data_IF_959618128029
#
_entry.id   IF_959618128029
#
_cell.length_a   1.000
_cell.length_b   1.000
_cell.length_c   1.000
_cell.angle_alpha   90.00
_cell.angle_beta   90.00
_cell.angle_gamma   90.00
#
_symmetry.space_group_name_H-M   'P 1'
#
loop_
_entity.id
_entity.type
_entity.pdbx_description
1 polymer ?
#
# COMPACT_ATOMS: atom_id res chain seq x y z
N UNK A 1 -45.93 17.26 -37.46
CA UNK A 1 -45.47 16.35 -37.12
C UNK A 1 -44.10 16.35 -36.62
N UNK A 2 -43.31 15.77 -35.62
CA UNK A 2 -42.24 16.34 -34.79
C UNK A 2 -42.37 17.29 -33.78
N UNK A 3 -42.64 17.21 -32.72
CA UNK A 3 -42.02 16.88 -31.65
C UNK A 3 -40.54 17.17 -30.85
N UNK A 4 -40.40 18.17 -29.80
CA UNK A 4 -39.67 18.50 -28.80
C UNK A 4 -39.92 17.99 -27.88
N UNK A 5 -38.98 17.59 -27.39
CA UNK A 5 -39.01 16.08 -25.75
C UNK A 5 -37.20 16.41 -25.34
N UNK A 6 -37.17 17.27 -24.70
CA UNK A 6 -36.20 17.43 -23.70
C UNK A 6 -36.23 16.54 -22.67
N UNK A 7 -35.26 15.33 -22.25
CA UNK A 7 -35.30 15.12 -20.96
C UNK A 7 -33.37 15.32 -20.42
N UNK A 8 -34.49 16.23 -19.19
CA UNK A 8 -32.78 15.92 -18.46
C UNK A 8 -33.00 14.91 -17.38
N UNK A 9 -31.80 14.27 -17.09
CA UNK A 9 -31.85 13.43 -15.93
C UNK A 9 -30.82 13.30 -14.40
N UNK A 10 -31.88 14.24 -13.82
CA UNK A 10 -31.62 13.62 -12.56
C UNK A 10 -30.37 13.73 -12.08
N UNK A 11 -29.40 14.44 -11.39
CA UNK A 11 -28.44 14.59 -10.02
C UNK A 11 -29.07 13.67 -9.05
N UNK A 12 -28.28 12.55 -8.87
CA UNK A 12 -28.74 12.22 -7.64
C UNK A 12 -27.76 12.39 -6.37
N UNK A 13 -28.33 13.00 -5.68
CA UNK A 13 -27.64 13.80 -4.34
C UNK A 13 -27.75 12.50 -3.40
N UNK A 14 -26.39 11.71 -2.94
CA UNK A 14 -25.96 10.73 -2.47
C UNK A 14 -26.48 11.19 -0.89
N UNK A 15 -27.15 11.23 -0.34
CA UNK A 15 -27.78 11.45 1.44
C UNK A 15 -27.00 10.36 2.18
N UNK A 16 -25.65 10.69 2.68
CA UNK A 16 -25.09 9.77 3.87
C UNK A 16 -25.82 10.48 4.95
N UNK A 17 -26.78 8.69 5.34
CA UNK A 17 -27.03 8.92 6.86
C UNK A 17 -26.53 9.13 8.01
N UNK A 18 -26.82 10.30 8.48
CA UNK A 18 -25.83 10.63 9.30
C UNK A 18 -25.54 10.05 10.98
N UNK A 19 -24.46 9.23 11.40
CA UNK A 19 -24.38 7.92 12.35
C UNK A 19 -25.02 8.33 13.52
N UNK A 20 -26.06 9.25 13.89
CA UNK A 20 -26.40 10.06 15.38
C UNK A 20 -28.17 9.91 15.42
N UNK A 21 -28.69 9.10 14.18
CA UNK A 21 -30.41 8.56 14.28
C UNK A 21 -30.16 7.73 15.37
N UNK A 22 -30.86 8.08 16.35
CA UNK A 22 -31.29 6.61 17.40
C UNK A 22 -30.40 6.99 18.78
N UNK A 23 -29.79 8.11 19.16
CA UNK A 23 -29.49 7.75 20.71
C UNK A 23 -29.74 9.00 21.68
N UNK A 24 -30.66 8.10 21.89
CA UNK A 24 -31.69 9.26 22.90
C UNK A 24 -31.16 8.95 24.35
N UNK A 25 -30.46 9.50 25.25
CA UNK A 25 -30.27 9.96 26.91
C UNK A 25 -29.05 8.96 27.17
N UNK A 26 -28.40 9.42 26.92
CA UNK A 26 -27.25 8.75 27.49
C UNK A 26 -25.83 10.30 28.06
N UNK A 27 -26.18 10.51 29.46
CA UNK A 27 -25.17 11.33 29.91
C UNK A 27 -24.50 12.41 29.23
N UNK A 28 -23.89 13.23 29.81
CA UNK A 28 -22.70 14.29 28.87
C UNK A 28 -22.05 13.53 28.26
N UNK A 29 -22.26 14.00 26.41
CA UNK A 29 -21.47 12.92 25.67
C UNK A 29 -19.98 13.09 26.14
N UNK A 30 -19.31 12.11 25.51
CA UNK A 30 -17.66 11.85 25.37
C UNK A 30 -17.50 13.25 25.11
N UNK A 31 -16.12 13.58 25.20
CA UNK A 31 -14.63 14.77 24.45
C UNK A 31 -14.57 14.21 23.13
N UNK A 32 -14.55 12.94 22.77
CA UNK A 32 -14.99 12.91 21.17
C UNK A 32 -16.01 13.31 20.54
N UNK A 33 -17.26 12.77 21.25
CA UNK A 33 -18.51 13.24 20.66
C UNK A 33 -18.92 14.86 20.90
N UNK A 34 -18.31 15.58 21.69
CA UNK A 34 -18.54 16.99 21.74
C UNK A 34 -17.38 17.38 20.82
N UNK A 35 -16.30 16.83 20.18
CA UNK A 35 -15.56 17.69 19.45
C UNK A 35 -15.55 17.26 17.62
N UNK A 36 -16.84 15.90 17.66
CA UNK A 36 -17.64 15.61 16.31
C UNK A 36 -18.79 16.71 16.50
N UNK A 37 -19.63 17.23 17.53
CA UNK A 37 -20.64 17.74 17.40
C UNK A 37 -20.21 19.60 16.83
N UNK A 38 -19.46 19.78 17.91
CA UNK A 38 -18.44 21.31 17.33
C UNK A 38 -17.68 21.30 15.83
N UNK A 39 -17.44 19.91 15.21
CA UNK A 39 -17.20 20.42 13.93
C UNK A 39 -18.11 20.18 12.95
N UNK A 40 -19.03 19.74 13.52
CA UNK A 40 -20.77 19.74 12.48
C UNK A 40 -21.23 21.16 12.54
N UNK A 41 -21.15 21.98 13.53
CA UNK A 41 -21.67 23.13 13.98
C UNK A 41 -20.85 24.07 13.48
N UNK A 42 -19.42 23.66 13.14
CA UNK A 42 -18.50 24.71 12.46
C UNK A 42 -19.16 24.48 11.04
N UNK A 43 -18.78 25.82 10.00
CA UNK A 43 -18.82 25.67 8.83
C UNK A 43 -17.51 25.33 8.38
N UNK A 44 -16.59 24.49 9.26
CA UNK A 44 -15.10 23.45 8.50
C UNK A 44 -15.43 22.58 7.44
N UNK A 45 -15.63 23.17 6.10
CA UNK A 45 -15.20 22.47 5.23
C UNK A 45 -13.81 21.96 5.54
N UNK A 46 -13.83 20.67 5.33
CA UNK A 46 -12.84 19.94 5.36
C UNK A 46 -12.02 20.18 4.20
N UNK A 47 -10.77 20.75 4.47
CA UNK A 47 -9.69 21.12 3.36
C UNK A 47 -9.86 20.34 2.03
N UNK A 48 -10.17 20.42 0.92
CA UNK A 48 -10.24 19.41 -0.16
C UNK A 48 -9.57 18.35 0.07
N UNK A 49 -9.88 16.99 0.30
CA UNK A 49 -8.69 16.08 0.41
C UNK A 49 -7.88 16.39 -0.81
N UNK A 50 -6.89 16.77 -0.42
CA UNK A 50 -5.44 17.04 -1.60
C UNK A 50 -5.49 15.94 -2.06
N UNK A 51 -5.68 15.81 -3.88
CA UNK A 51 -5.49 14.51 -4.75
C UNK A 51 -3.85 14.66 -4.59
N UNK A 52 -3.60 13.86 -3.84
CA UNK A 52 -1.90 14.27 -3.63
C UNK A 52 -1.47 13.37 -4.74
N UNK A 53 -0.68 14.78 -6.00
CA UNK A 53 -0.34 14.27 -7.23
C UNK A 53 0.61 13.14 -7.02
N UNK A 54 0.34 11.97 -7.60
CA UNK A 54 1.06 10.67 -7.50
C UNK A 54 2.97 11.31 -7.32
N UNK A 55 3.08 11.12 -6.31
CA UNK A 55 4.33 10.93 -6.07
C UNK A 55 5.36 9.76 -6.40
N UNK A 56 6.36 9.63 -7.66
CA UNK A 56 6.71 8.22 -7.41
C UNK A 56 7.27 7.62 -6.29
N UNK A 57 7.11 6.21 -6.03
CA UNK A 57 7.57 5.90 -5.23
C UNK A 57 8.31 4.17 -5.17
N UNK A 58 8.71 4.13 -4.40
CA UNK A 58 9.97 3.24 -4.37
C UNK A 58 9.38 1.74 -4.09
N UNK A 59 9.29 0.76 -4.65
CA UNK A 59 8.67 -1.04 -4.14
C UNK A 59 10.18 -1.38 -3.62
N UNK A 60 10.16 -2.09 -2.46
CA UNK A 60 11.29 -2.89 -2.29
C UNK A 60 11.08 -4.32 -2.42
N UNK A 61 11.75 -5.13 -3.38
CA UNK A 61 11.51 -6.42 -3.55
C UNK A 61 12.11 -7.46 -2.81
N UNK A 62 12.20 -8.68 -1.96
CA UNK A 62 12.80 -9.51 -1.92
C UNK A 62 12.25 -10.93 -2.40
N UNK A 63 11.43 -10.95 -2.97
CA UNK A 63 11.03 -12.22 -3.60
C UNK A 63 10.83 -11.95 -5.24
N UNK A 64 9.91 -13.06 -5.63
CA UNK A 64 9.50 -13.49 -7.01
C UNK A 64 9.82 -11.76 -8.04
N UNK A 65 9.67 -10.42 -7.61
CA UNK A 65 9.54 -9.83 -8.20
C UNK A 65 10.85 -9.11 -8.45
N UNK A 66 11.68 -9.39 -8.36
CA UNK A 66 13.39 -9.19 -7.95
C UNK A 66 14.02 -9.76 -9.68
N UNK A 67 12.85 -10.43 -10.22
CA UNK A 67 13.52 -10.68 -11.66
C UNK A 67 12.70 -9.46 -12.29
N UNK A 68 13.72 -9.03 -13.06
CA UNK A 68 12.79 -8.10 -14.39
C UNK A 68 11.89 -8.37 -14.91
N UNK A 69 12.09 -10.07 -15.28
CA UNK A 69 10.92 -10.45 -16.36
C UNK A 69 9.88 -10.99 -15.68
N UNK A 70 9.74 -10.95 -14.34
CA UNK A 70 8.46 -11.24 -14.07
C UNK A 70 7.73 -10.05 -13.22
N UNK A 71 8.42 -8.54 -13.22
CA UNK A 71 8.43 -7.68 -12.51
C UNK A 71 7.09 -6.79 -13.49
N UNK A 72 8.04 -7.29 -15.03
CA UNK A 72 7.24 -6.89 -16.13
C UNK A 72 6.48 -7.75 -16.56
N UNK A 73 5.82 -8.69 -16.30
CA UNK A 73 4.59 -9.31 -16.76
C UNK A 73 3.56 -8.85 -16.02
N UNK A 74 3.68 -8.84 -14.33
CA UNK A 74 3.06 -7.92 -13.04
C UNK A 74 2.45 -7.02 -13.38
N UNK A 75 3.58 -6.10 -13.76
CA UNK A 75 2.99 -4.57 -14.39
C UNK A 75 2.79 -4.40 -15.42
N UNK A 76 2.54 -5.35 -16.24
CA UNK A 76 1.93 -5.43 -17.62
C UNK A 76 2.75 -4.23 -18.71
N UNK A 77 3.74 -4.06 -18.57
CA UNK A 77 5.18 -3.51 -19.12
C UNK A 77 5.45 -3.92 -20.09
N UNK A 78 5.73 -3.15 -21.60
CA UNK A 78 6.05 -3.69 -22.92
C UNK A 78 7.47 -3.53 -22.52
N UNK A 79 8.32 -2.77 -21.81
CA UNK A 79 9.69 -3.01 -21.41
C UNK A 79 10.03 -3.96 -20.03
N UNK A 80 11.26 -4.06 -20.49
CA UNK A 80 11.83 -4.48 -18.96
C UNK A 80 12.27 -3.19 -18.28
N UNK A 81 11.71 -3.20 -16.39
CA UNK A 81 11.68 -2.58 -15.61
C UNK A 81 12.73 -2.35 -14.71
N UNK A 82 14.14 -1.44 -14.47
CA UNK A 82 15.11 -1.24 -14.17
C UNK A 82 14.78 -1.32 -12.74
N UNK A 83 15.53 -2.18 -12.36
CA UNK A 83 15.49 -2.77 -10.89
C UNK A 83 16.81 -2.58 -10.34
N UNK A 84 16.83 -1.47 -8.99
CA UNK A 84 18.08 -1.21 -8.46
C UNK A 84 18.34 -2.11 -7.44
N UNK A 85 19.53 -2.82 -7.42
CA UNK A 85 20.01 -3.45 -6.12
C UNK A 85 20.26 -2.62 -4.97
N UNK A 86 19.14 -2.72 -3.69
CA UNK A 86 18.96 -2.29 -2.70
C UNK A 86 18.99 -3.11 -1.40
N UNK A 87 18.93 -2.68 0.14
CA UNK A 87 18.75 -3.12 1.22
C UNK A 87 18.07 -2.51 1.90
N UNK A 88 17.11 -3.10 2.83
CA UNK A 88 16.73 -2.79 4.03
C UNK A 88 16.82 -3.05 5.10
N UNK A 89 16.77 -2.47 6.50
CA UNK A 89 17.17 -3.00 7.74
C UNK A 89 15.94 -2.92 8.49
N UNK A 90 16.11 -3.95 9.81
CA UNK A 90 15.28 -4.26 10.65
C UNK A 90 14.24 -5.23 10.73
N UNK A 91 14.63 -6.49 9.53
CA UNK A 91 13.71 -7.42 9.24
C UNK A 91 14.99 -8.88 8.55
N UNK A 92 13.88 -9.69 8.74
CA UNK A 92 14.76 -11.43 8.25
C UNK A 92 14.16 -12.09 7.08
N UNK A 93 14.33 -12.40 6.45
CA UNK A 93 13.42 -13.36 5.53
C UNK A 93 12.99 -14.81 5.92
N UNK A 94 12.15 -15.38 6.12
CA UNK A 94 11.35 -16.98 6.45
C UNK A 94 11.20 -17.36 4.90
N UNK A 95 10.94 -18.68 5.21
CA UNK A 95 10.22 -19.20 4.07
C UNK A 95 8.84 -19.60 4.51
N UNK A 96 7.49 -19.25 3.89
CA UNK A 96 6.42 -19.93 3.77
C UNK A 96 5.73 -20.92 3.06
N UNK A 97 6.13 -21.89 3.17
CA UNK A 97 6.10 -23.11 2.37
C UNK A 97 7.56 -22.69 0.73
N UNK A 98 7.66 -22.40 -0.41
CA UNK A 98 8.42 -21.60 -1.23
C UNK A 98 8.38 -20.67 -1.28
N UNK A 99 7.57 -19.22 -0.90
CA UNK A 99 7.61 -18.15 -0.80
C UNK A 99 8.09 -17.66 -0.10
N UNK A 100 9.14 -16.60 -0.39
CA UNK A 100 9.64 -15.42 0.69
C UNK A 100 8.69 -14.70 1.46
N UNK A 101 9.07 -14.58 3.39
CA UNK A 101 8.10 -13.76 3.82
C UNK A 101 8.68 -12.66 4.73
N UNK A 102 8.67 -12.11 4.52
CA UNK A 102 9.22 -10.79 5.57
C UNK A 102 9.03 -10.37 6.74
N UNK A 103 9.32 -10.47 8.00
CA UNK A 103 9.48 -10.67 9.43
C UNK A 103 10.10 -9.62 10.29
N UNK A 104 9.72 -9.27 11.28
CA UNK A 104 10.60 -8.25 11.55
C UNK A 104 11.90 -9.17 12.32
N UNK A 105 13.10 -8.49 12.17
CA UNK A 105 14.38 -8.75 12.52
C UNK A 105 14.86 -7.92 13.57
N UNK A 106 16.07 -8.03 13.89
CA UNK A 106 16.87 -7.37 14.64
C UNK A 106 17.57 -5.95 13.80
N UNK A 107 17.26 -5.09 14.74
CA UNK A 107 17.91 -3.29 14.11
C UNK A 107 18.35 -3.09 12.87
N UNK A 108 19.92 -4.03 12.76
CA UNK A 108 21.01 -3.67 11.88
C UNK A 108 20.81 -5.29 11.27
N UNK A 109 19.77 -5.83 11.09
CA UNK A 109 20.02 -6.90 10.46
C UNK A 109 19.45 -6.66 8.79
N UNK A 110 20.25 -6.38 7.70
CA UNK A 110 20.05 -6.03 6.54
C UNK A 110 19.16 -7.33 5.44
N UNK A 111 18.58 -6.95 4.80
CA UNK A 111 18.05 -8.13 3.82
C UNK A 111 17.59 -7.31 2.42
N UNK A 112 18.83 -7.81 1.76
CA UNK A 112 19.07 -7.76 0.70
C UNK A 112 17.81 -7.70 -0.76
N UNK A 113 17.15 -7.02 -1.55
CA UNK A 113 16.59 -6.95 -2.75
C UNK A 113 17.09 -6.17 -3.48
N UNK A 114 15.61 -5.85 -4.42
CA UNK A 114 15.30 -5.14 -6.05
C UNK A 114 14.83 -4.33 -5.44
N UNK A 115 15.28 -2.74 -5.86
CA UNK A 115 14.18 -1.85 -5.52
C UNK A 115 13.85 -1.52 -7.00
N UNK A 116 12.25 -0.80 -6.92
CA UNK A 116 11.82 -0.48 -8.24
C UNK A 116 10.79 1.00 -8.11
N UNK A 117 11.05 1.73 -9.06
CA UNK A 117 10.45 3.12 -8.56
C UNK A 117 9.14 3.45 -9.79
N UNK A 118 8.20 3.20 -9.06
CA UNK A 118 6.92 2.90 -9.48
C UNK A 118 6.12 4.14 -10.49
N UNK A 119 6.62 4.05 -11.34
CA UNK A 119 6.20 4.98 -12.45
C UNK A 119 4.40 5.74 -12.53
N UNK A 120 3.55 4.76 -11.93
CA UNK A 120 1.86 5.37 -12.24
C UNK A 120 1.25 5.26 -11.11
N UNK A 121 -0.17 5.31 -10.78
CA UNK A 121 -0.88 4.59 -9.71
C UNK A 121 -1.53 3.44 -10.27
N UNK A 122 -1.47 3.04 -11.82
CA UNK A 122 -2.12 2.15 -12.52
C UNK A 122 -0.88 0.69 -12.04
N UNK A 123 0.15 1.14 -12.21
CA UNK A 123 1.70 0.25 -11.24
C UNK A 123 1.37 -0.44 -10.21
N UNK A 124 1.26 0.57 -9.18
CA UNK A 124 0.63 0.63 -7.27
C UNK A 124 -0.47 -0.61 -7.66
N UNK A 125 -1.31 -0.30 -8.55
CA UNK A 125 -2.88 -1.27 -8.38
C UNK A 125 -2.31 -2.59 -8.96
N UNK A 126 -1.72 -2.77 -9.67
CA UNK A 126 -1.33 -4.29 -10.22
C UNK A 126 -0.26 -4.60 -9.33
N UNK A 127 0.17 -4.12 -8.32
CA UNK A 127 1.08 -4.56 -7.23
C UNK A 127 -0.10 -5.13 -5.74
N UNK A 128 -1.31 -4.35 -5.92
CA UNK A 128 -2.46 -4.66 -5.01
C UNK A 128 -2.46 -6.64 -4.72
N UNK A 129 -2.83 -7.27 -5.87
CA UNK A 129 -2.76 -8.82 -5.82
C UNK A 129 -1.71 -9.40 -5.30
N UNK A 130 -0.24 -8.39 -4.81
CA UNK A 130 0.68 -9.19 -3.47
C UNK A 130 0.33 -8.84 -2.53
N UNK A 131 -0.81 -7.94 -1.94
CA UNK A 131 -1.37 -7.37 -0.94
C UNK A 131 -2.52 -8.87 -0.72
N UNK A 132 -1.72 -9.76 -0.74
CA UNK A 132 -2.64 -10.76 -0.53
C UNK A 132 -3.33 -10.85 1.37
N UNK A 133 -4.27 -11.50 2.00
CA UNK A 133 -4.43 -11.83 3.09
C UNK A 133 -2.65 -12.25 4.42
N UNK A 134 -1.82 -12.64 3.19
CA UNK A 134 -0.73 -13.28 4.05
C UNK A 134 0.19 -12.13 3.83
N UNK A 135 -0.05 -11.11 3.25
CA UNK A 135 1.03 -9.70 2.83
C UNK A 135 0.39 -8.60 3.57
N UNK A 136 1.19 -7.80 4.13
CA UNK A 136 0.89 -6.45 4.25
C UNK A 136 1.87 -5.23 4.07
N UNK A 137 1.07 -4.39 2.94
CA UNK A 137 2.31 -3.17 2.17
C UNK A 137 2.40 -2.34 3.25
N UNK A 138 3.92 -2.00 4.05
CA UNK A 138 4.15 -1.48 4.94
C UNK A 138 5.03 -0.37 4.32
N UNK A 139 5.41 1.06 5.06
CA UNK A 139 6.84 1.74 4.75
C UNK A 139 8.24 1.14 5.21
N UNK A 140 9.48 1.76 4.29
CA UNK A 140 10.37 0.84 4.66
C UNK A 140 11.21 2.14 4.69
N UNK A 141 12.69 2.13 4.79
CA UNK A 141 13.80 2.88 4.26
C UNK A 141 14.49 1.87 3.48
N UNK A 142 14.68 2.26 2.02
CA UNK A 142 15.31 1.15 1.06
C UNK A 142 16.79 2.50 0.76
N UNK A 143 17.74 1.54 1.07
CA UNK A 143 19.06 2.02 0.89
C UNK A 143 20.12 0.95 -0.32
N UNK A 144 20.69 2.18 -1.27
CA UNK A 144 21.40 1.91 -2.15
C UNK A 144 22.45 1.75 -2.19
N UNK A 145 23.40 1.23 -3.07
CA UNK A 145 24.51 0.86 -2.96
C UNK A 145 25.51 2.17 -2.70
N UNK A 146 24.73 3.01 -3.45
CA UNK A 146 25.67 4.49 -3.19
C UNK A 146 25.63 5.01 -2.25
N UNK A 147 24.80 4.58 -1.08
CA UNK A 147 24.84 5.07 0.68
C UNK A 147 23.42 6.35 0.36
N UNK A 148 22.84 6.01 -0.49
CA UNK A 148 21.37 7.19 -0.41
C UNK A 148 20.27 6.19 -0.32
N UNK A 149 19.32 7.00 0.68
CA UNK A 149 17.97 6.50 1.18
C UNK A 149 16.83 6.90 0.96
N UNK A 150 16.22 6.14 1.02
CA UNK A 150 14.78 6.69 0.13
C UNK A 150 13.64 6.17 1.07
N UNK A 151 12.26 7.03 1.04
CA UNK A 151 11.25 5.94 2.14
C UNK A 151 10.38 5.21 0.46
N UNK A 152 10.34 3.83 1.14
CA UNK A 152 9.53 3.38 -0.19
C UNK A 152 8.80 2.04 1.11
N UNK A 153 8.23 1.37 0.12
CA UNK A 153 7.41 0.51 0.39
C UNK A 153 7.93 -1.06 0.25
N UNK A 154 7.06 -1.85 1.27
CA UNK A 154 7.72 -3.52 0.57
C UNK A 154 6.27 -4.29 1.02
N UNK A 155 6.36 -5.33 0.78
CA UNK A 155 5.42 -6.57 1.45
C UNK A 155 5.80 -6.87 2.80
N UNK A 156 5.06 -7.46 3.74
CA UNK A 156 5.13 -8.03 5.04
C UNK A 156 4.75 -9.06 5.16
N UNK A 157 4.99 -9.77 5.92
CA UNK A 157 3.86 -11.05 6.12
C UNK A 157 3.22 -10.75 7.23
N UNK A 158 1.86 -11.04 7.56
CA UNK A 158 0.85 -10.89 7.96
C UNK A 158 0.08 -11.85 8.43
N UNK A 159 0.33 -13.18 8.49
CA UNK A 159 0.39 -14.37 8.37
C UNK A 159 0.51 -15.15 9.84
N UNK A 160 0.10 -16.16 10.61
CA UNK A 160 0.79 -16.55 11.73
C UNK A 160 2.30 -16.96 11.38
N UNK A 161 3.28 -16.78 12.09
CA UNK A 161 4.70 -16.87 12.03
C UNK A 161 4.90 -18.38 12.50
N UNK A 162 4.39 -19.03 13.26
CA UNK A 162 4.31 -20.73 13.29
C UNK A 162 4.41 -21.24 11.57
N UNK A 163 3.95 -20.68 10.90
CA UNK A 163 3.42 -21.02 9.87
C UNK A 163 5.27 -21.00 8.87
N UNK A 164 5.83 -20.37 9.39
CA UNK A 164 6.96 -19.76 8.72
C UNK A 164 8.38 -21.14 9.28
N UNK A 165 9.03 -21.14 8.22
CA UNK A 165 10.47 -21.86 8.41
C UNK A 165 11.94 -20.95 8.07
N UNK A 166 12.55 -21.25 8.99
CA UNK A 166 14.23 -20.49 9.06
C UNK A 166 14.68 -21.28 7.61
N UNK A 167 15.30 -20.15 6.40
CA UNK A 167 15.86 -20.26 5.19
C UNK A 167 15.07 -18.78 4.46
N UNK A 168 16.55 -18.76 3.76
CA UNK A 168 16.38 -17.35 2.82
C UNK A 168 16.44 -17.69 1.55
N UNK A 169 16.19 -16.77 0.62
CA UNK A 169 16.03 -16.80 -0.66
C UNK A 169 17.76 -16.81 -1.09
N UNK A 170 17.87 -17.38 -2.27
CA UNK A 170 19.61 -16.93 -2.21
C UNK A 170 19.08 -16.75 -3.95
N UNK A 171 19.59 -15.42 -3.86
CA UNK A 171 20.08 -14.28 -5.07
C UNK A 171 19.99 -15.28 -6.34
N UNK A 172 21.00 -16.25 -6.04
CA UNK A 172 22.06 -17.60 -7.23
C UNK A 172 20.81 -18.36 -7.66
N UNK A 173 19.85 -18.71 -7.06
CA UNK A 173 18.47 -19.75 -7.66
C UNK A 173 17.83 -19.40 -8.27
N UNK A 174 17.55 -18.14 -8.57
CA UNK A 174 16.96 -17.15 -9.85
C UNK A 174 17.32 -16.97 -11.22
N UNK A 175 18.59 -17.42 -11.51
CA UNK A 175 19.09 -17.57 -12.93
C UNK A 175 18.69 -18.12 -14.10
#
# INVERSE_FOLDING_TARGET
MSSSENISKVAEKSIAASPMDGMKDLGPPSLMTRKFMEAEESNYSYPPLRKRAFSKEFHFFYGTLMDPQTLAKVLKLNNLPRLIPARISGYRCKLWGEYPALVGGEPDEPVYGMAYEVQSPEENELLQPYETDRYVQIGCIVEFEDGTEVVGKTFKWRGDKTELKEGGVNLKDWK
#
